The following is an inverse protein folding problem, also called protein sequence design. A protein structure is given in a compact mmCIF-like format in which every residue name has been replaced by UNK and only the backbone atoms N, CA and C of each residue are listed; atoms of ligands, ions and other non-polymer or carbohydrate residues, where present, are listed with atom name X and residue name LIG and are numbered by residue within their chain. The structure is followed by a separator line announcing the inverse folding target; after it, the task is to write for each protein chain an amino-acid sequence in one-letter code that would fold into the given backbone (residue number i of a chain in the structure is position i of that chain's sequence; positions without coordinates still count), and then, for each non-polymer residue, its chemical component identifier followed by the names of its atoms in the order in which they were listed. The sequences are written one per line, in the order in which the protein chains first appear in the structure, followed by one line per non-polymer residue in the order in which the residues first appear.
data_IF_156685198061
#
_entry.id   IF_156685198061
#
_cell.length_a   1.000
_cell.length_b   1.000
_cell.length_c   1.000
_cell.angle_alpha   90.00
_cell.angle_beta   90.00
_cell.angle_gamma   90.00
#
_symmetry.space_group_name_H-M   'P 1'
#
loop_
_entity.id
_entity.type
_entity.pdbx_description
1 polymer ?
#
# COMPACT_ATOMS: atom_id res chain seq x y z
N UNK A 1 -9.09 2.42 -19.25
CA UNK A 1 -8.84 2.32 -17.60
C UNK A 1 -8.04 3.79 -17.34
N UNK A 2 -7.91 4.35 -15.91
CA UNK A 2 -7.10 5.06 -15.29
C UNK A 2 -5.74 4.35 -14.77
N UNK A 3 -4.58 5.02 -14.83
CA UNK A 3 -3.72 4.07 -13.88
C UNK A 3 -3.23 5.55 -12.80
N UNK A 4 -3.14 4.78 -11.50
CA UNK A 4 -2.50 5.65 -10.33
C UNK A 4 -1.40 5.08 -9.27
N UNK A 5 -0.85 5.79 -9.16
CA UNK A 5 0.63 5.26 -8.39
C UNK A 5 0.16 5.87 -7.34
N UNK A 6 0.67 5.23 -5.80
CA UNK A 6 0.23 5.80 -4.57
C UNK A 6 1.71 5.53 -3.62
N UNK A 7 1.99 6.30 -2.96
CA UNK A 7 2.91 6.18 -2.47
C UNK A 7 3.17 7.49 -1.11
N UNK A 8 2.28 7.97 -0.96
CA UNK A 8 2.10 8.77 0.38
C UNK A 8 1.69 8.53 1.59
N UNK A 9 2.28 9.07 2.58
CA UNK A 9 3.45 9.89 2.67
C UNK A 9 4.89 9.34 2.34
N UNK A 10 5.83 9.55 1.24
CA UNK A 10 6.89 9.68 0.92
C UNK A 10 8.03 9.23 1.41
N UNK A 11 7.68 9.93 3.04
CA UNK A 11 9.21 10.11 3.81
C UNK A 11 8.56 8.56 4.05
N UNK A 12 7.47 7.75 4.60
CA UNK A 12 7.30 6.79 5.18
C UNK A 12 7.64 5.53 4.15
N UNK A 13 7.03 5.80 2.96
CA UNK A 13 6.58 4.66 1.94
C UNK A 13 8.55 4.30 1.55
N UNK A 14 9.13 5.36 1.41
CA UNK A 14 10.73 5.03 0.87
C UNK A 14 11.88 5.25 1.57
N UNK A 15 10.85 5.34 3.08
CA UNK A 15 12.51 6.04 3.96
C UNK A 15 13.46 4.62 3.69
N UNK A 16 14.51 5.57 3.93
CA UNK A 16 15.99 5.33 3.54
C UNK A 16 16.51 4.34 2.16
N UNK A 17 15.61 5.12 1.16
CA UNK A 17 15.91 4.90 -0.49
C UNK A 17 16.63 5.89 -1.08
N UNK A 18 17.96 5.34 -1.01
CA UNK A 18 18.48 6.48 -1.73
C UNK A 18 18.71 7.13 -3.02
N UNK A 19 17.86 6.38 -4.14
CA UNK A 19 17.47 6.69 -5.54
C UNK A 19 16.11 8.21 -5.44
N UNK A 20 15.57 8.44 -4.66
CA UNK A 20 14.50 9.27 -3.96
C UNK A 20 15.39 10.29 -3.02
N UNK A 21 16.14 9.99 -2.56
CA UNK A 21 17.10 11.25 -1.29
C UNK A 21 16.37 11.02 -0.10
N UNK A 22 15.92 10.07 -0.06
CA UNK A 22 15.21 9.60 1.14
C UNK A 22 16.60 8.69 2.43
N UNK A 23 17.42 8.60 1.93
CA UNK A 23 18.26 7.78 2.83
C UNK A 23 18.81 8.56 4.53
N UNK A 24 18.39 9.59 4.75
CA UNK A 24 18.01 10.37 6.11
C UNK A 24 17.10 9.95 6.54
N UNK A 25 16.24 9.51 5.99
CA UNK A 25 14.84 9.01 6.75
C UNK A 25 14.67 7.46 7.23
N UNK A 26 14.93 7.32 8.44
CA UNK A 26 14.75 5.96 9.03
C UNK A 26 13.73 5.63 10.22
N UNK A 27 12.91 5.39 10.62
CA UNK A 27 12.70 4.77 11.86
C UNK A 27 11.13 5.61 11.78
N UNK A 28 10.26 5.99 10.43
CA UNK A 28 9.21 6.48 10.34
C UNK A 28 8.42 5.68 10.60
N UNK A 29 7.06 5.83 11.53
CA UNK A 29 5.95 4.77 11.62
C UNK A 29 4.79 5.23 11.17
N UNK A 30 3.87 4.58 10.02
CA UNK A 30 2.31 5.01 9.97
C UNK A 30 1.79 3.97 10.80
N UNK A 31 1.16 5.40 11.50
CA UNK A 31 0.48 4.51 13.15
C UNK A 31 -1.18 3.42 12.74
N UNK A 32 -1.63 4.51 11.45
CA UNK A 32 -3.24 4.22 11.31
C UNK A 32 -3.93 4.83 11.89
N UNK A 33 -3.52 6.66 12.61
CA UNK A 33 -4.54 7.17 13.25
C UNK A 33 -5.83 7.72 12.06
N UNK A 34 -6.24 8.45 12.63
CA UNK A 34 -7.68 8.66 12.14
C UNK A 34 -6.99 9.54 10.72
N UNK A 35 -6.35 10.65 11.24
CA UNK A 35 -6.15 11.51 10.57
C UNK A 35 -4.87 10.60 9.40
N UNK A 36 -4.02 9.87 9.81
CA UNK A 36 -3.59 9.34 8.55
C UNK A 36 -4.47 8.75 7.28
N UNK A 37 -5.51 8.00 8.41
CA UNK A 37 -6.13 7.07 7.25
C UNK A 37 -7.05 8.32 6.57
N UNK A 38 -7.52 9.41 6.96
CA UNK A 38 -8.09 10.45 6.48
C UNK A 38 -7.22 11.11 5.11
N UNK A 39 -6.39 10.99 5.24
CA UNK A 39 -4.95 11.49 4.60
C UNK A 39 -5.06 10.70 2.86
N UNK A 40 -5.01 9.60 3.14
CA UNK A 40 -4.93 8.66 2.53
C UNK A 40 -6.69 8.36 1.22
N UNK A 41 -7.34 8.89 2.15
CA UNK A 41 -8.83 8.63 1.86
C UNK A 41 -9.14 9.49 1.30
N UNK A 42 -8.97 10.88 1.89
CA UNK A 42 -8.79 12.49 0.85
C UNK A 42 -8.26 11.97 -0.63
N UNK A 43 -6.63 11.68 -0.71
CA UNK A 43 -6.35 11.78 -2.29
C UNK A 43 -7.04 10.92 -3.02
N UNK A 44 -7.77 9.40 -2.26
CA UNK A 44 -8.61 8.44 -3.05
C UNK A 44 -9.96 8.74 -3.33
N UNK A 45 -10.68 9.74 -2.66
CA UNK A 45 -11.71 10.01 -2.97
C UNK A 45 -11.07 11.16 -4.26
N UNK A 46 -10.41 12.63 -4.24
CA UNK A 46 -10.19 13.44 -5.55
C UNK A 46 -10.04 12.12 -6.73
N UNK A 47 -9.38 11.19 -6.68
CA UNK A 47 -9.28 10.39 -7.99
C UNK A 47 -10.30 9.99 -8.23
N UNK A 48 -11.13 9.35 -7.34
CA UNK A 48 -12.22 8.63 -7.77
C UNK A 48 -13.18 9.77 -8.14
N UNK A 49 -13.51 10.84 -7.26
CA UNK A 49 -14.02 12.28 -8.42
C UNK A 49 -13.99 12.07 -9.75
N UNK A 50 -12.54 12.21 -9.88
CA UNK A 50 -12.33 12.60 -11.04
C UNK A 50 -12.67 11.37 -12.02
N UNK A 51 -12.66 10.35 -11.78
CA UNK A 51 -12.51 8.89 -12.61
C UNK A 51 -14.22 8.99 -12.68
N UNK A 52 -15.13 9.38 -12.05
CA UNK A 52 -16.70 9.18 -12.06
C UNK A 52 -16.91 10.31 -12.95
N UNK A 53 -16.80 11.55 -13.01
CA UNK A 53 -16.65 12.82 -13.61
C UNK A 53 -16.22 12.07 -15.47
N UNK A 54 -15.49 11.59 -15.29
CA UNK A 54 -14.86 10.81 -17.03
C UNK A 54 -15.30 9.38 -17.28
N UNK A 55 -16.46 8.81 -16.33
CA UNK A 55 -16.32 7.87 -16.82
C UNK A 55 -15.15 6.75 -17.07
N UNK A 56 -14.65 6.79 -15.92
CA UNK A 56 -13.46 5.77 -15.99
C UNK A 56 -12.91 5.04 -14.63
N UNK A 57 -12.72 3.65 -15.30
CA UNK A 57 -12.87 2.63 -13.91
C UNK A 57 -10.67 2.94 -13.20
N UNK A 58 -10.53 2.99 -11.88
CA UNK A 58 -9.83 2.85 -11.67
C UNK A 58 -8.59 1.96 -11.44
N UNK A 59 -7.24 1.70 -12.37
CA UNK A 59 -6.56 0.78 -11.41
C UNK A 59 -5.01 1.64 -10.51
N UNK A 60 -5.29 1.12 -9.12
CA UNK A 60 -3.87 1.05 -8.60
C UNK A 60 -3.02 0.49 -9.05
N UNK A 61 -2.19 0.82 -9.74
CA UNK A 61 -0.98 0.49 -10.41
C UNK A 61 0.24 0.16 -9.57
N UNK A 62 0.42 0.78 -8.68
CA UNK A 62 1.11 0.49 -7.83
C UNK A 62 1.06 1.30 -6.47
N UNK A 63 1.20 0.62 -5.31
CA UNK A 63 1.52 0.80 -3.56
C UNK A 63 2.38 0.30 -3.08
N UNK A 64 3.58 0.56 -2.21
CA UNK A 64 4.21 0.02 -1.48
C UNK A 64 4.55 0.83 -0.16
N UNK A 65 5.40 -0.18 0.28
CA UNK A 65 6.75 0.10 1.54
C UNK A 65 7.68 -0.23 1.33
N UNK A 66 8.85 0.53 1.45
CA UNK A 66 9.96 -0.28 1.25
C UNK A 66 10.86 -0.64 2.42
N UNK A 67 11.27 -1.94 2.47
CA UNK A 67 11.43 -3.14 3.54
C UNK A 67 11.99 -2.71 4.75
N UNK A 68 12.75 -1.12 4.74
CA UNK A 68 13.49 -0.64 6.07
C UNK A 68 12.48 -0.21 6.82
N UNK A 69 11.37 0.35 6.29
CA UNK A 69 10.16 0.63 7.42
C UNK A 69 9.54 -0.15 8.26
N UNK A 70 9.96 -0.04 9.79
CA UNK A 70 9.14 -0.95 10.98
C UNK A 70 7.94 -1.81 10.43
N UNK A 71 7.95 -3.04 10.66
CA UNK A 71 7.23 -4.39 9.75
C UNK A 71 5.88 -4.20 10.20
N UNK A 72 5.25 -3.58 11.73
CA UNK A 72 3.96 -3.64 12.17
C UNK A 72 3.59 -2.25 11.46
N UNK A 73 3.96 -1.17 11.07
CA UNK A 73 3.48 0.02 10.36
C UNK A 73 3.22 -0.18 8.80
N UNK A 74 4.25 -1.19 8.25
CA UNK A 74 4.27 -1.59 6.51
C UNK A 74 2.77 -2.44 6.64
N UNK A 75 2.61 -3.54 7.87
CA UNK A 75 1.65 -4.20 7.26
C UNK A 75 0.53 -3.48 6.99
N UNK A 76 0.00 -2.75 8.15
CA UNK A 76 -0.97 -1.64 8.93
C UNK A 76 -1.09 -0.50 7.43
N UNK A 77 -0.27 -0.11 6.77
CA UNK A 77 -0.54 0.70 5.71
C UNK A 77 -1.16 -0.06 4.72
N UNK A 78 -0.69 -1.33 4.10
CA UNK A 78 -0.60 -2.16 3.10
C UNK A 78 -2.25 -2.19 3.17
N UNK A 79 -2.20 -3.01 4.41
CA UNK A 79 -3.85 -3.33 4.39
C UNK A 79 -4.75 -2.61 3.98
N UNK A 80 -4.49 -1.37 4.78
CA UNK A 80 -5.57 -0.06 4.80
C UNK A 80 -5.69 0.38 3.16
N UNK A 81 -4.48 0.48 3.13
CA UNK A 81 -4.63 0.97 0.96
C UNK A 81 -4.77 -0.39 0.43
N UNK A 82 -5.13 -1.68 0.51
CA UNK A 82 -5.77 -2.29 -0.55
C UNK A 82 -7.35 -1.94 -0.14
N UNK A 83 -7.28 -2.33 1.39
CA UNK A 83 -8.83 -2.38 1.47
C UNK A 83 -9.59 -1.12 1.09
N UNK A 84 -8.82 0.27 0.95
CA UNK A 84 -9.84 1.32 0.09
C UNK A 84 -10.02 0.92 -0.95
N UNK A 85 -9.11 1.09 -1.48
CA UNK A 85 -9.01 0.50 -3.13
C UNK A 85 -10.04 -0.73 -3.48
N UNK A 86 -10.17 -1.55 -2.82
CA UNK A 86 -10.89 -2.76 -3.22
C UNK A 86 -12.85 -2.04 -2.48
N UNK A 87 -12.86 -1.30 -1.47
CA UNK A 87 -14.16 -0.73 -0.94
C UNK A 87 -14.43 0.38 -1.96
N UNK A 88 -13.52 1.08 -2.80
CA UNK A 88 -14.36 1.89 -3.96
C UNK A 88 -14.34 0.97 -5.23
N UNK A 89 -13.79 -0.31 -5.48
CA UNK A 89 -13.92 -0.91 -6.54
C UNK A 89 -12.91 -0.76 -7.54
N UNK A 90 -11.82 -0.48 -6.78
CA UNK A 90 -10.86 0.05 -7.99
C UNK A 90 -9.71 -1.98 -7.86
N UNK A 91 -9.35 -1.83 -9.20
CA UNK A 91 -8.12 -2.91 -8.69
C UNK A 91 -6.97 -2.75 -8.72
N UNK A 92 -6.03 -2.89 -8.26
CA UNK A 92 -4.64 -3.28 -7.54
C UNK A 92 -3.10 -4.11 -8.33
N UNK A 93 -2.36 -3.57 -7.84
CA UNK A 93 -1.51 -4.08 -8.81
C UNK A 93 -0.28 -3.90 -7.08
N UNK A 94 0.69 -4.34 -6.41
CA UNK A 94 1.41 -4.42 -5.02
C UNK A 94 2.83 -4.55 -5.61
N UNK A 95 3.49 -3.13 -5.51
CA UNK A 95 5.03 -2.77 -5.31
C UNK A 95 5.94 -3.08 -4.49
N UNK A 96 6.18 -4.47 -4.57
CA UNK A 96 6.66 -5.27 -5.67
C UNK A 96 7.17 -6.57 -5.10
N UNK A 97 7.02 -7.66 -5.84
CA UNK A 97 7.19 -8.95 -5.93
C UNK A 97 8.70 -9.80 -4.92
N UNK A 98 9.49 -8.53 -5.36
CA UNK A 98 11.09 -9.57 -4.79
C UNK A 98 11.32 -8.19 -4.88
N UNK A 99 13.34 -8.06 -3.88
CA UNK A 99 13.49 -7.06 -3.78
C UNK A 99 13.67 -5.94 -2.83
N UNK A 100 13.75 -4.57 -2.92
CA UNK A 100 13.60 -3.60 -2.10
C UNK A 100 12.36 -3.29 -1.54
N UNK A 101 10.63 -3.90 -1.54
CA UNK A 101 9.96 -3.34 -1.50
C UNK A 101 8.90 -4.88 -1.23
N UNK A 102 10.40 -5.80 -0.27
CA UNK A 102 9.79 -7.75 -0.94
C UNK A 102 8.61 -8.47 -0.23
N UNK A 103 7.66 -8.56 -1.10
CA UNK A 103 6.69 -9.53 -0.93
C UNK A 103 7.24 -11.06 -1.07
N UNK A 104 7.77 -11.74 -1.49
CA UNK A 104 8.47 -13.00 -1.96
C UNK A 104 10.34 -13.03 -1.91
N UNK A 105 10.57 -13.49 -1.01
CA UNK A 105 12.00 -14.07 -0.84
C UNK A 105 12.45 -15.33 -1.41
N UNK A 106 13.27 -14.27 -2.87
CA UNK A 106 13.34 -15.24 -4.21
C UNK A 106 14.03 -16.53 -3.70
N UNK A 107 15.59 -15.54 -2.99
CA UNK A 107 16.73 -16.60 -2.67
C UNK A 107 16.13 -17.51 -2.01
N UNK A 108 15.13 -17.69 -0.55
CA UNK A 108 14.49 -17.78 0.24
C UNK A 108 13.40 -18.91 0.12
N UNK A 109 13.05 -18.84 -1.14
CA UNK A 109 11.57 -19.40 -1.70
C UNK A 109 10.57 -19.58 -1.08
N UNK A 110 10.49 -18.19 -0.45
CA UNK A 110 9.44 -18.11 0.80
C UNK A 110 8.36 -17.38 0.49
N UNK A 111 7.11 -16.51 1.15
CA UNK A 111 6.93 -15.62 1.31
C UNK A 111 7.03 -14.70 2.43
N UNK A 112 6.72 -13.13 2.30
CA UNK A 112 6.50 -12.28 3.43
C UNK A 112 5.30 -12.34 4.26
N UNK A 113 5.28 -13.77 4.93
CA UNK A 113 4.00 -14.13 5.49
C UNK A 113 2.50 -12.58 5.64
N UNK A 114 3.74 -11.73 6.46
CA UNK A 114 2.94 -10.50 6.98
C UNK A 114 2.35 -9.30 6.25
N UNK A 115 3.31 -9.26 4.95
CA UNK A 115 3.09 -8.51 3.96
C UNK A 115 1.94 -9.27 3.13
N UNK A 116 2.39 -10.57 2.88
CA UNK A 116 1.20 -11.71 1.93
C UNK A 116 -0.47 -11.42 2.79
N UNK A 117 -0.92 -11.59 4.11
CA UNK A 117 -1.82 -11.46 4.79
C UNK A 117 -2.15 -10.41 4.83
N UNK A 118 -1.61 -8.72 4.82
CA UNK A 118 -1.88 -8.03 4.37
C UNK A 118 -2.68 -7.51 3.17
N UNK A 119 -2.26 -7.83 1.96
CA UNK A 119 -2.49 -7.45 0.74
C UNK A 119 -3.45 -8.72 0.38
N UNK A 120 -3.26 -10.09 0.84
CA UNK A 120 -4.28 -11.28 0.30
C UNK A 120 -4.66 -11.75 1.94
N UNK A 121 -5.89 -11.22 2.85
CA UNK A 121 -5.90 -11.78 3.64
C UNK A 121 -6.32 -13.20 3.80
N UNK A 122 -6.24 -14.02 4.93
CA UNK A 122 -6.71 -15.87 5.11
C UNK A 122 -7.91 -15.43 5.39
N UNK A 123 -8.94 -16.91 4.49
CA UNK A 123 -10.62 -16.82 3.93
C UNK A 123 -10.87 -16.63 5.66
N UNK A 124 -10.36 -16.94 6.81
CA UNK A 124 -11.31 -16.75 8.26
C UNK A 124 -11.05 -15.47 8.52
N UNK A 125 -10.60 -14.67 8.19
CA UNK A 125 -10.09 -13.19 8.31
C UNK A 125 -11.12 -12.46 7.22
N UNK A 126 -11.46 -13.07 6.18
CA UNK A 126 -12.08 -12.47 5.28
C UNK A 126 -14.02 -12.94 5.69
N UNK A 127 -14.63 -14.04 5.74
CA UNK A 127 -15.50 -14.28 6.92
C UNK A 127 -16.27 -13.59 7.99
N UNK A 128 -15.33 -13.29 8.61
CA UNK A 128 -15.68 -12.54 9.73
C UNK A 128 -16.09 -10.69 9.63
N UNK A 129 -15.67 -10.52 8.26
CA UNK A 129 -15.81 -9.17 7.97
C UNK A 129 -17.62 -8.89 6.92
N UNK A 130 -18.64 -10.15 6.90
CA UNK A 130 -19.78 -9.39 6.45
C UNK A 130 -21.12 -9.60 7.48
#
# INVERSE_FOLDING_TARGET
NVTVHYYEPMDFTHQGAKWVGREDKVGIEWNGTDDEKKAIKSSFDKAQSWAREHDRPIFLGEFGVYDKAPMESRVRYLSFVARLAESMGWSWAYWQFDSDFILYDIPGNKWIEPVLNALIPPEEQRSKRC
#
